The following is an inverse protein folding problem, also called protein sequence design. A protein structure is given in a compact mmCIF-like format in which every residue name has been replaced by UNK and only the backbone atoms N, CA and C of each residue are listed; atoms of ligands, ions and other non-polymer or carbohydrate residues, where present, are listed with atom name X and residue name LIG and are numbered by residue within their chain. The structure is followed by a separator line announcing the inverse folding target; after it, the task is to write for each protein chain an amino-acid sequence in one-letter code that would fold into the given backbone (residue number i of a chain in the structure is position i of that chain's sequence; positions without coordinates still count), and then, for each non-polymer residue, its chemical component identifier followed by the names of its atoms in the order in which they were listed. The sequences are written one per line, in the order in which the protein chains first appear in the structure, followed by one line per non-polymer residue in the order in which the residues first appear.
data_IF_889728872996
#
_entry.id   IF_889728872996
#
_cell.length_a   1.000
_cell.length_b   1.000
_cell.length_c   1.000
_cell.angle_alpha   90.00
_cell.angle_beta   90.00
_cell.angle_gamma   90.00
#
_symmetry.space_group_name_H-M   'P 1'
#
loop_
_entity.id
_entity.type
_entity.pdbx_description
1 polymer ?
#
# COMPACT_ATOMS: atom_id res chain seq x y z
N UNK A 1 -25.18 -5.38 -9.79
CA UNK A 1 -24.58 -4.97 -11.00
C UNK A 1 -24.05 -3.53 -10.99
N UNK A 2 -24.58 -2.85 -10.29
CA UNK A 2 -24.71 -1.19 -10.05
C UNK A 2 -23.28 -1.16 -9.02
N UNK A 3 -23.60 -2.10 -8.08
CA UNK A 3 -22.49 -1.93 -6.80
C UNK A 3 -20.95 -2.59 -7.53
N UNK A 4 -20.92 -3.11 -8.72
CA UNK A 4 -19.88 -4.36 -8.95
C UNK A 4 -18.94 -2.93 -10.22
N UNK A 5 -19.92 -2.28 -10.87
CA UNK A 5 -19.56 -0.98 -11.56
C UNK A 5 -19.23 0.31 -11.01
N UNK A 6 -19.73 0.87 -9.54
CA UNK A 6 -19.22 1.82 -9.03
C UNK A 6 -17.78 1.35 -8.38
N UNK A 7 -17.28 0.04 -7.88
CA UNK A 7 -16.12 -0.42 -7.54
C UNK A 7 -14.91 -1.06 -8.74
N UNK A 8 -16.07 -1.40 -9.85
CA UNK A 8 -14.34 -1.91 -10.78
C UNK A 8 -15.11 -1.27 -12.21
N UNK A 9 -15.76 -0.07 -12.17
CA UNK A 9 -16.50 0.23 -13.99
C UNK A 9 -15.05 0.52 -14.75
N UNK A 10 -14.19 0.93 -14.43
CA UNK A 10 -13.35 1.55 -15.20
C UNK A 10 -12.40 0.29 -16.48
N UNK A 11 -12.26 -1.01 -14.77
CA UNK A 11 -11.45 -1.76 -15.69
C UNK A 11 -12.30 -2.96 -15.98
N UNK A 12 -14.44 -2.82 -15.76
CA UNK A 12 -14.87 -3.39 -16.61
C UNK A 12 -14.87 -2.95 -18.37
N UNK A 13 -15.34 -2.11 -18.16
CA UNK A 13 -14.99 -1.02 -19.64
C UNK A 13 -13.40 -1.26 -20.56
N UNK A 14 -12.42 -0.71 -20.08
CA UNK A 14 -11.36 -1.47 -20.36
C UNK A 14 -11.06 -2.33 -21.24
N UNK A 15 -11.80 -3.87 -20.50
CA UNK A 15 -11.98 -5.14 -21.21
C UNK A 15 -13.04 -5.09 -22.33
N UNK A 16 -13.85 -4.48 -22.68
CA UNK A 16 -14.50 -4.27 -23.60
C UNK A 16 -13.57 -4.11 -25.23
N UNK A 17 -12.69 -3.42 -25.22
CA UNK A 17 -11.36 -2.93 -26.04
C UNK A 17 -10.84 -4.11 -26.44
N UNK A 18 -11.04 -5.26 -25.62
CA UNK A 18 -10.02 -6.08 -26.66
C UNK A 18 -8.78 -6.66 -25.58
N UNK A 19 -9.52 -6.74 -24.09
CA UNK A 19 -7.91 -7.11 -23.63
C UNK A 19 -7.40 -8.59 -23.97
N UNK A 20 -6.40 -8.65 -23.79
CA UNK A 20 -6.10 -10.30 -24.08
C UNK A 20 -5.98 -10.97 -22.98
N UNK A 21 -5.79 -12.37 -22.96
CA UNK A 21 -5.71 -12.98 -22.06
C UNK A 21 -4.19 -13.07 -21.27
N UNK A 22 -4.53 -12.77 -19.76
CA UNK A 22 -3.47 -12.29 -19.64
C UNK A 22 -3.24 -12.54 -17.80
N UNK A 23 -2.04 -12.80 -17.21
CA UNK A 23 -1.82 -13.20 -15.59
C UNK A 23 -0.56 -12.70 -15.32
N UNK A 24 -0.64 -12.99 -13.87
CA UNK A 24 0.91 -12.72 -13.57
C UNK A 24 0.70 -12.48 -11.99
N UNK A 25 2.25 -12.63 -11.36
CA UNK A 25 2.43 -12.87 -10.33
C UNK A 25 2.85 -12.00 -9.19
N UNK A 26 3.12 -11.67 -8.16
CA UNK A 26 3.76 -10.72 -7.12
C UNK A 26 4.50 -11.68 -6.13
N UNK A 27 5.58 -10.91 -5.59
CA UNK A 27 6.23 -12.03 -4.51
C UNK A 27 6.47 -10.77 -3.98
N UNK A 28 6.34 -10.99 -2.39
CA UNK A 28 6.18 -10.51 -0.98
C UNK A 28 8.12 -10.23 -0.69
N UNK A 29 8.50 -9.36 -1.36
CA UNK A 29 10.40 -9.80 -1.36
C UNK A 29 10.68 -9.30 0.05
N UNK A 30 10.15 -8.91 1.19
CA UNK A 30 10.32 -8.41 2.42
C UNK A 30 10.29 -10.22 2.98
N UNK A 31 9.52 -11.08 3.10
CA UNK A 31 8.96 -12.10 3.27
C UNK A 31 10.31 -12.69 3.01
N UNK A 32 10.38 -12.99 1.51
CA UNK A 32 11.62 -13.87 0.44
C UNK A 32 13.13 -13.15 0.64
N UNK A 33 13.38 -12.11 1.66
CA UNK A 33 14.62 -11.82 2.09
C UNK A 33 14.37 -11.98 3.17
N UNK A 34 13.48 -12.55 4.28
CA UNK A 34 13.41 -12.97 5.67
C UNK A 34 13.69 -14.48 5.71
N UNK A 35 13.33 -15.05 4.76
CA UNK A 35 13.62 -16.24 4.78
C UNK A 35 14.82 -16.63 4.02
N UNK A 36 15.48 -16.15 2.99
CA UNK A 36 16.98 -16.07 2.70
C UNK A 36 18.04 -15.67 3.81
N UNK A 37 17.94 -14.82 4.50
CA UNK A 37 18.52 -14.01 5.44
C UNK A 37 18.46 -14.87 6.85
N UNK A 38 17.74 -15.86 6.78
CA UNK A 38 17.40 -16.46 8.04
C UNK A 38 16.88 -15.92 9.68
N UNK A 39 16.00 -14.79 9.36
CA UNK A 39 15.30 -13.59 9.76
C UNK A 39 14.26 -14.15 10.99
N UNK A 40 13.52 -13.82 11.89
CA UNK A 40 12.97 -14.12 12.40
C UNK A 40 11.46 -13.19 12.25
N UNK A 41 11.75 -11.88 11.62
CA UNK A 41 10.51 -11.01 11.35
C UNK A 41 10.91 -9.85 9.84
N UNK A 42 10.47 -9.76 8.86
CA UNK A 42 10.23 -9.07 8.26
C UNK A 42 10.86 -7.96 8.72
N UNK A 43 10.63 -7.26 9.70
CA UNK A 43 11.05 -5.88 10.01
C UNK A 43 12.82 -5.92 10.01
N UNK A 44 13.55 -6.95 10.65
CA UNK A 44 14.94 -7.21 10.38
C UNK A 44 15.96 -7.46 8.58
N UNK A 45 14.96 -7.33 7.54
CA UNK A 45 15.37 -7.13 6.46
C UNK A 45 14.92 -5.09 5.90
N UNK A 46 14.35 -4.67 6.70
CA UNK A 46 13.54 -2.91 6.45
C UNK A 46 14.71 -2.19 6.92
N UNK A 47 14.95 -1.25 6.34
CA UNK A 47 16.02 -0.40 7.28
C UNK A 47 14.98 0.37 8.21
N UNK A 48 14.25 0.63 7.79
CA UNK A 48 13.09 1.32 8.68
C UNK A 48 11.46 1.19 9.62
N UNK A 49 11.90 0.12 9.65
CA UNK A 49 10.59 -0.61 9.75
C UNK A 49 9.38 0.37 10.93
N UNK A 50 8.70 -0.25 11.08
CA UNK A 50 7.52 0.43 11.79
C UNK A 50 6.81 -0.45 12.50
N UNK A 51 6.25 0.13 13.92
CA UNK A 51 5.97 -0.30 15.47
C UNK A 51 4.73 -1.68 14.85
N UNK A 52 3.76 -1.73 15.33
CA UNK A 52 2.71 -1.95 15.15
C UNK A 52 1.55 -1.61 15.40
N UNK A 53 1.65 -0.45 16.20
CA UNK A 53 1.22 0.75 15.90
C UNK A 53 1.02 1.66 14.24
N UNK A 54 1.63 0.86 13.50
CA UNK A 54 2.56 1.71 12.07
C UNK A 54 2.70 3.33 12.65
N UNK A 55 3.68 3.78 13.64
CA UNK A 55 4.14 4.55 14.05
C UNK A 55 6.03 4.32 13.53
N UNK A 56 6.25 5.24 13.07
CA UNK A 56 7.89 5.42 13.33
C UNK A 56 8.44 6.01 13.97
N UNK A 57 9.47 5.33 14.72
CA UNK A 57 10.15 6.05 16.11
C UNK A 57 11.15 6.81 16.21
N UNK A 58 11.73 7.02 15.39
CA UNK A 58 13.11 7.21 13.84
C UNK A 58 12.70 8.81 13.92
N UNK A 59 11.63 8.62 13.17
CA UNK A 59 11.19 9.84 12.36
C UNK A 59 9.85 10.38 13.04
N UNK A 60 9.62 10.14 13.66
CA UNK A 60 8.37 10.13 14.98
C UNK A 60 7.03 10.60 14.29
N UNK A 61 6.65 9.82 13.45
CA UNK A 61 5.66 9.85 12.22
C UNK A 61 4.69 8.70 12.89
N UNK A 62 3.32 8.82 12.51
CA UNK A 62 2.50 9.81 11.45
C UNK A 62 2.44 11.13 13.09
N UNK A 63 2.75 12.61 12.40
CA UNK A 63 2.80 13.56 13.34
C UNK A 63 1.65 14.61 13.13
N UNK A 64 1.26 15.44 13.69
CA UNK A 64 0.12 16.42 13.58
C UNK A 64 0.01 17.41 12.34
N UNK A 65 -0.69 17.47 11.13
CA UNK A 65 -0.39 18.44 10.26
C UNK A 65 -0.62 20.19 11.27
N UNK A 66 -0.45 21.11 10.71
CA UNK A 66 -0.83 22.38 10.94
C UNK A 66 -2.09 22.59 10.38
N UNK A 67 -3.28 23.41 10.90
CA UNK A 67 -4.04 23.79 10.58
C UNK A 67 -4.99 24.65 9.65
N UNK A 68 -3.33 25.66 9.09
CA UNK A 68 -3.22 26.19 7.87
C UNK A 68 -3.29 25.07 6.69
N UNK A 69 -2.42 23.89 7.03
CA UNK A 69 -2.35 22.81 5.86
C UNK A 69 -3.66 21.64 5.77
N UNK A 70 -4.38 22.09 6.99
CA UNK A 70 -5.30 20.85 6.20
C UNK A 70 -6.35 21.64 6.04
N UNK A 71 -6.95 23.05 6.32
CA UNK A 71 -7.11 24.12 5.36
C UNK A 71 -7.04 23.74 3.95
N UNK A 72 -5.85 24.18 3.34
CA UNK A 72 -5.07 24.35 2.27
C UNK A 72 -5.68 23.37 1.68
N UNK A 73 -5.03 21.91 1.96
CA UNK A 73 -6.03 20.58 1.62
C UNK A 73 -7.61 20.19 1.37
N UNK A 74 -8.21 21.18 2.13
CA UNK A 74 -9.79 21.08 2.19
C UNK A 74 -9.91 19.92 2.73
N UNK A 75 -9.32 19.58 3.67
CA UNK A 75 -9.86 18.04 4.10
C UNK A 75 -9.91 18.62 5.60
N UNK A 76 -10.93 17.77 6.56
CA UNK A 76 -11.24 17.80 7.68
C UNK A 76 -11.11 16.96 8.64
#
# INVERSE_FOLDING_TARGET
KEEMLKSVGTMYEAFHYGAPPHGGIAWGVDRLMMILEKKASIREVMAFPKTGSSEDLLFKSPSKLSTKKVEEMNVR
#
